data_IF_908717709747
#
_entry.id   IF_908717709747
#
_cell.length_a   1.000
_cell.length_b   1.000
_cell.length_c   1.000
_cell.angle_alpha   90.00
_cell.angle_beta   90.00
_cell.angle_gamma   90.00
#
_symmetry.space_group_name_H-M   'P 1'
#
loop_
_entity.id
_entity.type
_entity.pdbx_description
1 polymer ?
#
# COMPACT_ATOMS: atom_id res chain seq x y z
N UNK A 1 28.06 -15.04 46.85
CA UNK A 1 26.85 -14.73 46.32
C UNK A 1 25.26 -14.58 46.96
N UNK A 2 25.13 -15.38 47.96
CA UNK A 2 23.76 -15.61 48.78
C UNK A 2 23.01 -13.94 49.46
N UNK A 3 23.84 -13.32 48.87
CA UNK A 3 23.13 -11.61 49.82
C UNK A 3 22.58 -11.30 48.58
N UNK A 4 22.93 -11.46 47.33
CA UNK A 4 22.49 -10.42 46.32
C UNK A 4 20.97 -11.26 45.69
N UNK A 5 20.68 -12.65 46.18
CA UNK A 5 20.01 -13.67 45.78
C UNK A 5 18.94 -12.93 46.60
N UNK A 6 19.01 -12.18 48.14
CA UNK A 6 17.57 -11.90 48.86
C UNK A 6 17.30 -10.84 48.47
N UNK A 7 17.89 -9.69 48.02
CA UNK A 7 17.36 -8.70 47.55
C UNK A 7 16.55 -8.32 46.35
N UNK A 8 17.03 -9.66 45.63
CA UNK A 8 15.41 -9.55 44.48
C UNK A 8 14.26 -10.07 44.98
N UNK A 9 14.43 -11.28 46.19
CA UNK A 9 13.51 -11.86 46.93
C UNK A 9 12.46 -11.15 47.70
N UNK A 10 13.24 -9.61 48.75
CA UNK A 10 12.19 -8.77 48.83
C UNK A 10 11.64 -7.43 48.10
N UNK A 11 11.83 -7.73 46.91
CA UNK A 11 11.62 -6.79 45.71
C UNK A 11 10.01 -7.37 45.40
N UNK A 12 8.88 -6.47 46.28
CA UNK A 12 7.63 -7.32 45.84
C UNK A 12 7.80 -6.26 44.40
N UNK A 13 7.79 -6.81 43.46
CA UNK A 13 7.75 -6.31 42.57
C UNK A 13 6.12 -6.01 41.57
N UNK A 14 4.85 -7.00 42.48
CA UNK A 14 3.92 -6.84 41.97
C UNK A 14 3.29 -5.05 41.63
N UNK A 15 3.40 -4.62 42.53
CA UNK A 15 2.70 -3.25 42.08
C UNK A 15 3.92 -2.17 41.32
N UNK A 16 4.55 -3.11 40.88
CA UNK A 16 5.16 -2.01 39.79
C UNK A 16 5.05 -2.60 38.28
N UNK A 17 4.74 -3.79 38.44
CA UNK A 17 3.75 -4.30 37.33
C UNK A 17 2.18 -4.20 37.40
N UNK A 18 1.91 -3.76 38.66
CA UNK A 18 0.23 -3.54 38.26
C UNK A 18 0.55 -1.94 38.16
N UNK A 19 0.89 -1.12 38.44
CA UNK A 19 1.40 0.20 37.42
C UNK A 19 1.60 0.14 36.24
N UNK A 20 2.23 -0.64 35.47
CA UNK A 20 2.90 -0.83 34.48
C UNK A 20 1.47 -1.16 33.45
N UNK A 21 0.66 -2.25 33.85
CA UNK A 21 -0.18 -2.28 33.69
C UNK A 21 -1.45 -1.59 33.32
N UNK A 22 -1.75 -0.69 34.53
CA UNK A 22 -2.75 0.16 34.38
C UNK A 22 -2.28 1.98 33.31
N UNK A 23 -0.86 2.04 33.68
CA UNK A 23 -0.55 2.96 32.65
C UNK A 23 -0.64 2.51 31.26
N UNK A 24 -0.82 0.77 30.72
CA UNK A 24 -0.63 0.68 29.34
C UNK A 24 -2.21 0.28 29.25
N UNK A 25 -3.03 0.54 30.24
CA UNK A 25 -5.04 0.15 29.85
C UNK A 25 -5.03 1.88 29.60
N UNK A 26 -4.56 3.10 30.15
CA UNK A 26 -4.66 4.24 30.21
C UNK A 26 -4.29 4.65 28.47
N UNK A 27 -3.44 4.01 28.71
CA UNK A 27 -2.42 4.30 26.80
C UNK A 27 -3.53 3.56 25.48
N UNK A 28 -4.04 2.35 25.62
CA UNK A 28 -4.99 1.92 24.88
C UNK A 28 -6.30 2.82 25.13
N UNK A 29 -7.13 3.45 26.15
CA UNK A 29 -8.46 4.61 26.43
C UNK A 29 -7.50 5.40 25.84
N UNK A 30 -7.15 5.79 25.76
CA UNK A 30 -6.47 7.33 25.29
C UNK A 30 -5.87 7.06 23.98
N UNK A 31 -5.58 5.72 23.53
CA UNK A 31 -5.39 5.80 22.13
C UNK A 31 -6.23 5.07 20.80
N UNK A 32 -7.58 4.95 21.59
CA UNK A 32 -8.46 5.13 20.84
C UNK A 32 -9.83 6.27 20.67
N UNK A 33 -9.58 7.55 21.80
CA UNK A 33 -10.52 8.43 21.78
C UNK A 33 -9.64 9.59 20.69
N UNK A 34 -8.56 9.35 19.75
CA UNK A 34 -8.31 9.78 19.31
C UNK A 34 -8.21 8.97 18.04
N UNK A 35 -9.38 9.31 16.96
CA UNK A 35 -9.21 9.27 15.83
C UNK A 35 -8.04 9.16 14.65
N UNK A 36 -6.98 8.48 14.09
CA UNK A 36 -6.01 8.44 13.43
C UNK A 36 -7.01 9.37 12.44
N UNK A 37 -6.52 10.51 12.82
CA UNK A 37 -7.03 11.47 11.51
C UNK A 37 -6.38 10.62 10.20
N UNK A 38 -6.70 10.34 9.64
CA UNK A 38 -6.40 9.80 8.02
C UNK A 38 -6.44 10.74 7.49
N UNK A 39 -5.91 11.65 6.43
CA UNK A 39 -6.18 12.68 5.59
C UNK A 39 -7.46 12.58 5.05
N UNK A 40 -8.81 13.41 5.09
CA UNK A 40 -10.18 13.09 4.32
C UNK A 40 -9.70 12.54 3.43
N UNK A 41 -10.11 11.25 3.36
CA UNK A 41 -10.55 10.94 1.94
C UNK A 41 -11.82 10.74 1.44
N UNK A 42 -11.53 10.71 0.35
CA UNK A 42 -13.00 11.08 -0.28
C UNK A 42 -13.44 9.02 -0.25
N UNK A 43 -14.03 8.41 0.48
CA UNK A 43 -13.70 7.51 0.09
C UNK A 43 -15.19 6.40 -1.07
N UNK A 44 -16.14 7.26 -0.88
CA UNK A 44 -17.13 7.69 -1.67
C UNK A 44 -16.66 7.55 -3.69
N UNK A 45 -15.54 8.25 -3.60
CA UNK A 45 -14.84 8.49 -5.26
C UNK A 45 -13.68 6.99 -5.45
N UNK A 46 -13.37 6.32 -4.24
CA UNK A 46 -12.74 5.26 -4.77
C UNK A 46 -14.22 4.26 -5.12
N UNK A 47 -14.95 4.45 -4.53
CA UNK A 47 -15.73 2.89 -4.78
C UNK A 47 -17.16 3.47 -6.38
N UNK A 48 -16.79 4.88 -6.64
CA UNK A 48 -17.84 5.79 -7.68
C UNK A 48 -16.57 4.97 -9.14
N UNK A 49 -15.61 5.01 -8.84
CA UNK A 49 -14.12 5.12 -9.57
C UNK A 49 -14.07 3.26 -10.17
N UNK A 50 -14.39 2.49 -8.92
CA UNK A 50 -14.36 1.10 -8.98
C UNK A 50 -15.44 0.16 -9.83
N UNK A 51 -16.43 1.03 -9.82
CA UNK A 51 -17.91 0.36 -10.93
C UNK A 51 -17.83 0.76 -12.09
N UNK A 52 -17.21 1.91 -12.28
CA UNK A 52 -16.95 2.33 -13.90
C UNK A 52 -15.72 1.09 -14.83
N UNK A 53 -14.95 0.72 -13.70
CA UNK A 53 -14.18 0.04 -14.17
C UNK A 53 -14.44 -1.66 -14.21
N UNK A 54 -15.05 -2.04 -13.42
CA UNK A 54 -16.48 -3.12 -13.62
C UNK A 54 -17.13 -2.88 -14.45
N UNK A 55 -17.82 -1.80 -14.92
CA UNK A 55 -19.02 -1.67 -16.38
C UNK A 55 -17.80 -1.77 -17.19
N UNK A 56 -16.93 -1.38 -17.51
CA UNK A 56 -16.09 -1.36 -18.52
C UNK A 56 -15.08 -3.09 -19.09
N UNK A 57 -15.13 -3.63 -17.77
CA UNK A 57 -14.77 -5.32 -18.12
C UNK A 57 -15.87 -5.85 -18.70
N UNK A 58 -16.75 -5.68 -17.70
CA UNK A 58 -18.28 -6.67 -18.09
C UNK A 58 -18.52 -6.34 -19.45
N UNK A 59 -18.45 -4.77 -19.76
CA UNK A 59 -18.92 -4.49 -21.55
C UNK A 59 -17.55 -5.26 -22.04
N UNK A 60 -16.84 -5.39 -22.15
CA UNK A 60 -15.50 -6.41 -22.73
C UNK A 60 -15.64 -7.97 -22.54
N UNK A 61 -16.45 -7.72 -21.39
CA UNK A 61 -16.34 -9.45 -21.41
C UNK A 61 -17.49 -10.16 -22.50
N UNK A 62 -18.55 -8.96 -22.23
CA UNK A 62 -19.68 -9.84 -22.96
C UNK A 62 -19.80 -9.19 -24.68
N UNK A 63 -18.77 -8.04 -25.34
CA UNK A 63 -18.77 -7.94 -26.75
C UNK A 63 -17.62 -9.35 -27.16
N UNK A 64 -18.02 -9.02 -28.92
CA UNK A 64 -16.91 -9.20 -29.65
C UNK A 64 -15.42 -8.85 -29.07
N UNK A 65 -14.41 -9.91 -29.58
CA UNK A 65 -13.10 -9.56 -29.04
C UNK A 65 -12.76 -7.94 -29.82
N UNK A 66 -12.10 -7.00 -29.98
CA UNK A 66 -11.98 -5.54 -30.30
C UNK A 66 -11.10 -6.02 -30.87
N UNK A 67 -11.28 -5.22 -32.04
CA UNK A 67 -10.19 -5.06 -33.52
C UNK A 67 -8.90 -4.61 -32.48
N UNK A 68 -7.72 -4.76 -33.28
CA UNK A 68 -7.06 -4.38 -33.20
C UNK A 68 -6.64 -3.10 -33.71
N UNK A 69 -7.11 -2.32 -34.13
CA UNK A 69 -7.18 -0.71 -34.02
C UNK A 69 -7.68 0.06 -32.76
N UNK A 70 -9.13 -0.42 -31.90
CA UNK A 70 -9.48 -0.15 -31.31
C UNK A 70 -8.84 -0.50 -29.84
N UNK A 71 -8.20 -2.07 -29.89
CA UNK A 71 -7.13 -2.18 -28.64
C UNK A 71 -5.78 -1.18 -28.84
N UNK A 72 -4.99 -0.67 -29.86
CA UNK A 72 -4.63 0.48 -29.79
C UNK A 72 -4.82 1.20 -29.56
N UNK A 73 -5.70 1.74 -30.00
CA UNK A 73 -6.35 3.42 -29.27
C UNK A 73 -6.96 3.42 -27.85
N UNK A 74 -7.28 2.00 -27.46
CA UNK A 74 -7.35 2.12 -25.76
C UNK A 74 -6.17 2.14 -24.96
N UNK A 75 -4.97 1.23 -25.88
CA UNK A 75 -3.83 1.11 -25.34
C UNK A 75 -2.83 2.29 -25.23
N UNK A 76 -3.53 3.37 -26.16
CA UNK A 76 -2.91 4.63 -25.92
C UNK A 76 -3.41 5.65 -25.15
N UNK A 77 -4.64 5.09 -24.74
CA UNK A 77 -4.88 5.96 -23.39
C UNK A 77 -3.69 5.62 -22.04
N UNK A 78 -3.61 4.82 -22.04
CA UNK A 78 -2.70 4.47 -21.04
C UNK A 78 -2.16 3.46 -20.56
N UNK A 79 -3.27 2.55 -19.75
CA UNK A 79 -3.51 1.28 -18.41
C UNK A 79 -3.38 0.19 -19.64
N UNK A 80 -4.20 -0.18 -19.82
CA UNK A 80 -4.41 -1.63 -20.90
C UNK A 80 -5.60 -1.57 -21.95
N UNK A 81 -5.86 -2.57 -22.90
CA UNK A 81 -6.81 -2.28 -23.74
C UNK A 81 -8.55 -2.27 -23.12
N UNK A 82 -8.47 -2.65 -21.59
CA UNK A 82 -9.73 -2.99 -21.19
C UNK A 82 -10.42 -1.59 -19.99
N UNK A 83 -9.17 -0.98 -19.89
CA UNK A 83 -9.24 0.02 -18.83
C UNK A 83 -8.66 1.19 -19.24
N UNK A 84 -8.56 1.52 -20.34
CA UNK A 84 -8.04 2.95 -21.12
C UNK A 84 -7.17 3.69 -20.43
N UNK A 85 -8.15 4.97 -20.25
CA UNK A 85 -7.58 6.19 -19.17
C UNK A 85 -7.67 5.67 -17.63
N UNK A 86 -8.50 5.24 -17.39
CA UNK A 86 -9.36 5.03 -15.80
C UNK A 86 -8.94 4.74 -14.76
N UNK A 87 -8.78 6.13 -14.19
CA UNK A 87 -7.66 5.99 -12.60
C UNK A 87 -6.14 5.88 -13.19
N UNK A 88 -5.97 6.68 -14.01
CA UNK A 88 -4.83 7.02 -14.53
C UNK A 88 -4.01 8.21 -13.45
N UNK A 89 -4.60 8.66 -13.10
CA UNK A 89 -4.55 9.65 -12.29
C UNK A 89 -4.37 9.82 -10.84
N UNK A 90 -4.61 8.55 -10.27
CA UNK A 90 -4.74 8.32 -9.33
C UNK A 90 -3.08 6.83 -9.13
N UNK A 91 -2.71 6.76 -10.15
CA UNK A 91 -1.28 6.06 -10.69
C UNK A 91 0.17 6.79 -10.41
N UNK A 92 0.59 5.81 -9.47
CA UNK A 92 2.31 6.86 -9.28
C UNK A 92 2.97 6.77 -10.83
N UNK A 93 2.91 7.65 -11.49
CA UNK A 93 3.38 8.44 -12.76
C UNK A 93 5.66 7.04 -12.29
N UNK A 94 5.68 6.42 -14.44
CA UNK A 94 6.85 6.03 -13.98
C UNK A 94 7.62 6.95 -13.71
N UNK A 95 7.75 8.60 -13.85
CA UNK A 95 8.88 9.47 -13.07
C UNK A 95 8.40 9.86 -11.44
N UNK A 96 7.68 9.71 -11.03
CA UNK A 96 7.00 9.48 -9.64
C UNK A 96 7.32 8.59 -8.92
N UNK A 97 7.39 7.33 -9.85
CA UNK A 97 7.43 5.98 -9.28
C UNK A 97 9.49 6.10 -9.41
N UNK A 98 9.99 5.76 -8.10
CA UNK A 98 11.01 5.36 -8.11
C UNK A 98 11.62 3.95 -7.85
N UNK A 99 11.16 3.71 -9.11
CA UNK A 99 11.30 2.06 -9.52
C UNK A 99 12.66 2.22 -10.85
N UNK A 100 13.16 1.18 -11.23
CA UNK A 100 14.42 0.60 -11.77
C UNK A 100 13.37 0.20 -13.29
N UNK A 101 13.44 1.20 -14.48
CA UNK A 101 12.68 0.92 -15.41
C UNK A 101 12.94 -0.86 -16.20
N UNK A 102 12.50 -1.39 -17.17
CA UNK A 102 12.44 -2.71 -17.19
C UNK A 102 14.27 -2.35 -17.95
N UNK A 103 13.98 -1.04 -18.92
CA UNK A 103 15.12 -0.92 -19.72
C UNK A 103 16.59 -0.51 -18.72
N UNK A 104 16.10 -0.04 -18.07
CA UNK A 104 17.34 0.54 -17.37
C UNK A 104 17.95 -0.76 -16.33
N UNK A 105 17.45 -2.16 -16.00
CA UNK A 105 17.64 -3.30 -16.12
C UNK A 105 18.10 -4.09 -17.15
N UNK A 106 17.96 -3.90 -18.26
CA UNK A 106 18.97 -4.65 -19.16
C UNK A 106 19.99 -3.49 -19.68
N UNK A 107 19.85 -2.64 -19.47
CA UNK A 107 21.37 -1.65 -19.85
C UNK A 107 22.09 -2.11 -18.53
N UNK A 108 21.72 -1.90 -17.46
CA UNK A 108 22.64 -2.21 -16.21
C UNK A 108 23.19 -3.66 -16.23
N UNK A 109 22.04 -4.94 -16.83
CA UNK A 109 22.66 -5.83 -17.28
C UNK A 109 23.66 -6.47 -17.97
N UNK A 110 23.99 -5.39 -18.95
CA UNK A 110 24.19 -5.06 -20.14
C UNK A 110 25.73 -4.68 -19.83
N UNK A 111 26.21 -3.86 -18.67
CA UNK A 111 27.06 -3.20 -18.57
C UNK A 111 27.72 -4.02 -17.34
N UNK A 112 27.24 -4.53 -16.83
CA UNK A 112 27.69 -5.69 -15.98
C UNK A 112 28.15 -6.92 -16.86
N UNK A 113 27.71 -7.03 -17.79
CA UNK A 113 28.66 -8.06 -18.73
C UNK A 113 29.61 -7.47 -19.03
N UNK A 114 29.59 -6.66 -19.99
CA UNK A 114 30.30 -6.43 -21.16
C UNK A 114 30.83 -4.83 -21.13
N UNK A 115 30.54 -4.20 -20.03
CA UNK A 115 31.57 -3.19 -19.58
C UNK A 115 32.42 -3.32 -18.36
N UNK A 116 33.50 -3.86 -18.88
CA UNK A 116 34.97 -4.28 -18.26
C UNK A 116 34.81 -4.71 -17.01
#
# INVERSE_FOLDING_TARGET
MKAIQNIFQSLNIRPVRALLAAFACAMLFFANVLPATAATSAPQQGEAKLLDVQGETEDTAKSAPPDLKEVQKKSEEGLNEVQGAAGKDEMISPEDANATSFEDKVKEGYKNIFGN
#
